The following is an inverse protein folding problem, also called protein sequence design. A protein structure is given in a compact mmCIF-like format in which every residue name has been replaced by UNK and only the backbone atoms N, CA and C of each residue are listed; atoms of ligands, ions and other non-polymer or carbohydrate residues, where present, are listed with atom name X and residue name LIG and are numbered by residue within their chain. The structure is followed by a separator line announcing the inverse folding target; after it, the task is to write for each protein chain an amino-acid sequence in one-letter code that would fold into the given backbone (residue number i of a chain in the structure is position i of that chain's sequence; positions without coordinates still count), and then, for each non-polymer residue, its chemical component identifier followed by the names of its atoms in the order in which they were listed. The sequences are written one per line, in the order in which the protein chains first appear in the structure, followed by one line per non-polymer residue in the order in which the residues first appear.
data_IF_559374575277
#
_entry.id   IF_559374575277
#
_cell.length_a   1.000
_cell.length_b   1.000
_cell.length_c   1.000
_cell.angle_alpha   90.00
_cell.angle_beta   90.00
_cell.angle_gamma   90.00
#
_symmetry.space_group_name_H-M   'P 1'
#
loop_
_entity.id
_entity.type
_entity.pdbx_description
1 polymer ?
#
# COMPACT_ATOMS: atom_id res chain seq x y z
N UNK A 1 -6.79 -15.33 2.58
CA UNK A 1 -8.06 -15.10 2.35
C UNK A 1 -8.09 -15.05 0.82
N UNK A 2 -7.59 -14.57 -0.08
CA UNK A 2 -7.73 -14.49 -1.61
C UNK A 2 -8.19 -15.78 -1.98
N UNK A 3 -7.23 -17.21 -0.77
CA UNK A 3 -7.99 -18.80 -1.65
C UNK A 3 -9.10 -18.89 -1.33
N UNK A 4 -10.41 -18.33 -0.52
CA UNK A 4 -11.30 -18.99 -0.45
C UNK A 4 -12.18 -18.87 -1.36
N UNK A 5 -12.87 -20.34 -1.50
CA UNK A 5 -13.82 -20.64 -2.60
C UNK A 5 -14.67 -19.35 -2.97
N UNK A 6 -14.97 -19.19 -4.27
CA UNK A 6 -16.08 -18.00 -4.26
C UNK A 6 -15.96 -16.84 -4.32
N UNK A 7 -14.54 -16.39 -3.59
CA UNK A 7 -14.19 -15.22 -2.92
C UNK A 7 -14.63 -14.22 -4.12
N UNK A 8 -13.97 -14.39 -5.24
CA UNK A 8 -13.61 -13.41 -6.65
C UNK A 8 -15.21 -13.00 -6.65
N UNK A 9 -15.79 -14.36 -7.18
CA UNK A 9 -17.41 -14.11 -7.68
C UNK A 9 -18.01 -13.36 -6.20
N UNK A 10 -17.58 -13.43 -5.21
CA UNK A 10 -18.45 -12.88 -4.04
C UNK A 10 -18.37 -11.39 -4.41
N UNK A 11 -17.30 -11.17 -4.16
CA UNK A 11 -16.79 -9.48 -4.34
C UNK A 11 -17.00 -9.04 -5.50
N UNK A 12 -16.94 -9.63 -7.15
CA UNK A 12 -17.65 -9.26 -8.11
C UNK A 12 -18.96 -9.09 -7.58
N UNK A 13 -19.79 -9.89 -7.07
CA UNK A 13 -21.24 -9.16 -6.74
C UNK A 13 -21.48 -7.87 -5.87
N UNK A 14 -20.57 -7.80 -4.76
CA UNK A 14 -20.54 -7.19 -3.47
C UNK A 14 -20.32 -5.81 -4.18
N UNK A 15 -19.29 -5.54 -5.17
CA UNK A 15 -18.69 -3.99 -6.21
C UNK A 15 -19.64 -3.71 -7.26
N UNK A 16 -20.36 -4.77 -7.79
CA UNK A 16 -21.41 -4.23 -9.20
C UNK A 16 -22.52 -3.54 -8.09
N UNK A 17 -22.79 -3.58 -7.09
CA UNK A 17 -24.24 -3.41 -6.13
C UNK A 17 -23.52 -2.54 -5.96
N UNK A 18 -22.59 -2.07 -5.32
CA UNK A 18 -22.32 -0.73 -4.66
C UNK A 18 -21.53 0.26 -5.59
N UNK A 19 -21.40 0.22 -7.00
CA UNK A 19 -20.76 0.99 -8.04
C UNK A 19 -21.95 1.55 -8.60
N UNK A 20 -21.51 2.92 -9.56
CA UNK A 20 -22.43 3.63 -10.57
C UNK A 20 -22.89 2.17 -11.43
N UNK A 21 -24.41 2.28 -11.95
CA UNK A 21 -25.34 1.59 -13.18
C UNK A 21 -24.01 1.67 -14.43
N UNK A 22 -23.28 0.79 -15.29
CA UNK A 22 -22.83 0.38 -16.39
C UNK A 22 -21.68 0.85 -16.21
N UNK A 23 -21.46 0.98 -15.16
CA UNK A 23 -19.50 0.94 -14.67
C UNK A 23 -18.67 -0.12 -14.62
N UNK A 24 -17.77 -0.22 -15.75
CA UNK A 24 -16.72 -1.12 -15.96
C UNK A 24 -15.43 -1.49 -14.88
N UNK A 25 -15.54 -2.51 -14.45
CA UNK A 25 -14.51 -3.06 -13.47
C UNK A 25 -13.92 -4.35 -13.75
N UNK A 26 -12.93 -4.88 -13.19
CA UNK A 26 -12.47 -5.97 -13.49
C UNK A 26 -11.63 -6.64 -11.96
N UNK A 27 -11.76 -7.68 -11.16
CA UNK A 27 -11.05 -8.15 -10.26
C UNK A 27 -10.01 -9.08 -10.73
N UNK A 28 -8.64 -9.16 -10.18
CA UNK A 28 -7.82 -9.64 -10.48
C UNK A 28 -7.48 -9.95 -9.09
N UNK A 29 -6.80 -12.08 -8.98
CA UNK A 29 -6.61 -12.57 -8.41
C UNK A 29 -5.35 -12.30 -8.38
N UNK A 30 -3.95 -12.55 -7.74
CA UNK A 30 -2.65 -12.75 -7.83
C UNK A 30 -2.19 -14.42 -7.74
N UNK A 31 -1.09 -14.62 -8.55
CA UNK A 31 -1.38 -16.47 -9.17
C UNK A 31 -0.64 -16.76 -7.61
N UNK A 32 -0.04 -16.33 -6.27
CA UNK A 32 0.27 -16.97 -5.36
C UNK A 32 0.09 -15.84 -4.30
N UNK A 33 -1.40 -15.53 -4.01
CA UNK A 33 -1.17 -14.48 -2.66
C UNK A 33 -0.43 -14.63 -1.71
N UNK A 34 -0.30 -15.98 -1.21
CA UNK A 34 0.43 -16.31 0.22
C UNK A 34 1.98 -15.72 -0.15
N UNK A 35 2.87 -15.85 -1.21
CA UNK A 35 4.27 -15.48 -1.48
C UNK A 35 4.41 -14.53 -2.54
N UNK A 36 3.57 -13.74 -3.43
CA UNK A 36 3.65 -12.96 -4.12
C UNK A 36 4.17 -11.71 -3.66
N UNK A 37 3.42 -11.52 -2.70
CA UNK A 37 4.46 -10.36 -1.70
C UNK A 37 5.65 -10.34 -1.53
N UNK A 38 6.57 -11.63 -0.52
CA UNK A 38 7.58 -11.52 -0.69
C UNK A 38 8.36 -11.75 -1.96
N UNK A 39 8.06 -12.15 -2.50
CA UNK A 39 8.34 -12.44 -4.15
C UNK A 39 8.57 -11.43 -4.93
N UNK A 40 7.58 -10.11 -4.72
CA UNK A 40 7.99 -9.08 -4.97
C UNK A 40 8.94 -8.60 -4.58
N UNK A 41 8.95 -8.05 -2.65
CA UNK A 41 9.95 -7.78 -2.11
C UNK A 41 11.57 -8.02 -2.23
N UNK A 42 11.24 -9.41 -3.02
CA UNK A 42 12.97 -9.78 -3.11
C UNK A 42 13.13 -9.50 -3.94
N UNK A 43 12.24 -9.49 -5.20
CA UNK A 43 12.87 -8.77 -6.18
C UNK A 43 13.24 -7.25 -6.89
N UNK A 44 11.80 -6.77 -5.50
CA UNK A 44 12.40 -4.85 -5.25
C UNK A 44 13.91 -5.09 -4.74
N UNK A 45 14.44 -5.31 -4.02
CA UNK A 45 15.73 -5.54 -3.31
C UNK A 45 16.51 -5.71 -4.18
N UNK A 46 16.78 -6.39 -5.33
CA UNK A 46 17.44 -6.78 -6.51
C UNK A 46 17.93 -5.56 -7.33
N UNK A 47 16.81 -4.29 -7.42
CA UNK A 47 16.58 -3.38 -7.98
C UNK A 47 17.99 -2.47 -7.94
N UNK A 48 18.49 -1.92 -8.56
CA UNK A 48 19.22 -0.49 -8.83
C UNK A 48 18.92 0.79 -7.99
N UNK A 49 17.26 0.54 -7.68
CA UNK A 49 16.63 1.26 -6.84
C UNK A 49 16.36 1.64 -5.41
N UNK A 50 17.15 0.63 -5.00
CA UNK A 50 16.44 0.38 -3.35
C UNK A 50 17.65 0.90 -2.54
N UNK A 51 19.27 1.31 -3.07
CA UNK A 51 19.65 2.83 -2.13
C UNK A 51 18.48 3.85 -1.90
N UNK A 52 17.94 4.19 -2.86
CA UNK A 52 17.31 5.65 -2.80
C UNK A 52 16.08 5.23 -2.44
N UNK A 53 15.44 4.33 -2.03
CA UNK A 53 14.35 3.80 -1.13
C UNK A 53 14.68 3.32 0.02
N UNK A 54 15.88 3.18 0.29
CA UNK A 54 16.72 2.90 2.05
C UNK A 54 16.80 3.84 2.89
N UNK A 55 16.74 3.99 4.04
CA UNK A 55 17.27 4.88 5.15
C UNK A 55 18.67 3.88 5.53
N UNK A 56 19.45 5.48 5.27
CA UNK A 56 20.91 5.26 5.73
C UNK A 56 20.80 5.88 7.22
N UNK A 57 21.97 4.92 8.09
CA UNK A 57 22.01 4.87 10.06
C UNK A 57 22.00 6.57 9.77
N UNK A 58 22.63 7.32 8.96
CA UNK A 58 23.17 8.76 8.91
C UNK A 58 22.18 9.08 9.07
N UNK A 59 21.02 9.11 7.99
CA UNK A 59 19.44 10.05 7.79
C UNK A 59 18.63 9.66 9.34
N UNK A 60 19.00 8.49 10.35
CA UNK A 60 18.13 8.25 10.50
C UNK A 60 18.43 8.92 12.06
N UNK A 61 19.42 9.13 12.37
CA UNK A 61 20.37 10.02 13.23
C UNK A 61 20.54 11.12 13.09
N UNK A 62 20.22 12.34 11.98
CA UNK A 62 19.46 13.36 11.59
C UNK A 62 18.00 13.80 11.98
N UNK A 63 17.26 12.90 11.38
CA UNK A 63 15.74 13.00 11.20
C UNK A 63 15.01 12.19 12.23
N UNK A 64 15.91 10.94 12.82
CA UNK A 64 14.29 10.48 13.96
C UNK A 64 13.97 9.36 13.04
N UNK A 65 13.18 8.64 14.44
CA UNK A 65 12.89 7.68 14.60
C UNK A 65 11.22 7.91 13.27
N UNK A 66 10.68 8.93 12.97
CA UNK A 66 9.46 9.50 12.33
C UNK A 66 9.86 9.33 11.19
N UNK A 67 11.33 9.45 10.75
CA UNK A 67 11.56 9.66 8.97
C UNK A 67 11.34 7.82 8.51
N UNK A 68 11.11 8.67 6.73
CA UNK A 68 10.40 7.70 6.19
C UNK A 68 11.03 8.30 4.96
N UNK A 69 11.78 7.40 4.03
CA UNK A 69 12.25 7.91 2.84
C UNK A 69 10.81 7.57 1.62
N UNK A 70 10.17 8.43 0.86
CA UNK A 70 9.67 8.74 -0.07
C UNK A 70 10.29 7.35 -1.30
N UNK A 71 9.33 6.37 -1.38
CA UNK A 71 8.97 5.43 -2.04
C UNK A 71 7.71 5.24 -3.08
N UNK A 72 7.31 4.45 -4.08
CA UNK A 72 6.17 4.80 -4.79
C UNK A 72 4.99 3.64 -4.18
N UNK A 73 5.80 3.12 -3.61
CA UNK A 73 4.94 1.40 -2.66
C UNK A 73 4.80 1.76 -0.99
N UNK A 74 5.45 2.74 -0.32
CA UNK A 74 5.67 2.90 0.92
C UNK A 74 4.10 3.80 1.13
N UNK A 75 4.02 4.30 2.28
CA UNK A 75 2.75 4.95 2.92
C UNK A 75 3.45 6.34 2.51
N UNK A 76 2.24 7.41 2.11
CA UNK A 76 2.46 8.87 1.86
C UNK A 76 2.39 9.53 2.91
N UNK A 77 3.44 10.56 3.37
CA UNK A 77 3.36 11.69 4.30
C UNK A 77 2.44 12.56 4.26
N UNK A 78 1.82 12.51 6.03
CA UNK A 78 0.41 13.70 6.07
C UNK A 78 0.73 14.49 6.94
N UNK A 79 0.98 15.94 6.93
CA UNK A 79 0.99 16.68 8.41
C UNK A 79 -0.24 16.30 9.28
N UNK A 80 0.23 16.28 10.34
CA UNK A 80 -0.65 16.19 11.44
C UNK A 80 -2.08 18.06 11.29
N UNK A 81 -3.30 17.89 11.28
CA UNK A 81 -4.24 18.88 10.68
C UNK A 81 -3.67 19.97 12.01
N UNK A 82 -3.98 21.14 11.64
CA UNK A 82 -3.81 22.13 12.75
C UNK A 82 -4.93 22.10 13.99
N UNK A 83 -4.71 22.22 15.39
CA UNK A 83 -5.82 22.20 16.13
C UNK A 83 -6.78 22.90 15.85
N UNK A 84 -7.72 22.61 16.50
CA UNK A 84 -8.92 23.43 16.06
C UNK A 84 -9.10 23.62 17.62
N UNK A 85 -9.27 25.70 16.77
CA UNK A 85 -9.69 26.38 17.99
C UNK A 85 -10.35 25.97 19.24
N UNK A 86 -10.25 26.17 20.61
CA UNK A 86 -11.27 25.69 21.58
C UNK A 86 -12.40 26.92 21.51
N UNK A 87 -13.46 26.61 21.33
CA UNK A 87 -14.37 28.05 21.03
C UNK A 87 -14.63 27.79 23.16
N UNK A 88 -14.37 29.17 22.96
CA UNK A 88 -14.49 29.92 24.58
C UNK A 88 -15.90 30.07 24.44
#
# INVERSE_FOLDING_TARGET
MAQIPQMKQRLERELLELRPFQSTFAISVADNPVLDAWTGARRWAMSPRLPQSSITYQQYQEMGEGYITEHRASNCFFPTPAARPKEL
#
